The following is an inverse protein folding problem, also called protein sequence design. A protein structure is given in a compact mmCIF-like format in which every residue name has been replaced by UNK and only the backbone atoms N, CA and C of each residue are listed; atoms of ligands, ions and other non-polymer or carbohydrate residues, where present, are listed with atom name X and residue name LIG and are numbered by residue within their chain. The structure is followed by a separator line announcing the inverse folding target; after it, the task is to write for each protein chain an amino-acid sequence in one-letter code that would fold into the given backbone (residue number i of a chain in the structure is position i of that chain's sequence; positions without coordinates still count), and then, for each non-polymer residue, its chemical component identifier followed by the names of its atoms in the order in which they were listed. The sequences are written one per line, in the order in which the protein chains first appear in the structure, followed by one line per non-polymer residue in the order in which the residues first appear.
data_IF_425106779217
#
_entry.id   IF_425106779217
#
_cell.length_a   1.000
_cell.length_b   1.000
_cell.length_c   1.000
_cell.angle_alpha   90.00
_cell.angle_beta   90.00
_cell.angle_gamma   90.00
#
_symmetry.space_group_name_H-M   'P 1'
#
loop_
_entity.id
_entity.type
_entity.pdbx_description
1 polymer ?
#
# COMPACT_ATOMS: atom_id res chain seq x y z
N UNK A 1 -16.79 9.95 -25.70
CA UNK A 1 -15.81 8.99 -24.68
C UNK A 1 -14.52 8.91 -25.45
N UNK A 2 -14.48 8.05 -26.42
CA UNK A 2 -14.14 7.54 -27.29
C UNK A 2 -12.60 8.59 -27.84
N UNK A 3 -13.31 9.67 -28.62
CA UNK A 3 -12.55 10.96 -28.82
C UNK A 3 -12.21 11.78 -27.45
N UNK A 4 -12.85 11.58 -26.44
CA UNK A 4 -11.70 12.39 -25.62
C UNK A 4 -10.41 11.36 -24.81
N UNK A 5 -10.70 10.08 -25.08
CA UNK A 5 -9.67 8.94 -24.87
C UNK A 5 -8.63 9.01 -25.80
N UNK A 6 -8.61 9.82 -26.87
CA UNK A 6 -8.03 10.02 -28.71
C UNK A 6 -7.85 8.14 -29.07
N UNK A 7 -9.11 7.31 -29.00
CA UNK A 7 -9.12 6.43 -29.36
C UNK A 7 -10.18 6.14 -30.69
N UNK A 8 -8.91 5.77 -31.83
CA UNK A 8 -10.04 5.92 -32.95
C UNK A 8 -11.03 4.55 -33.09
N UNK A 9 -12.73 4.86 -33.66
CA UNK A 9 -13.25 3.90 -33.62
C UNK A 9 -13.24 2.34 -34.58
N UNK A 10 -12.25 2.84 -35.10
CA UNK A 10 -11.96 1.91 -36.60
C UNK A 10 -10.84 0.70 -35.67
N UNK A 11 -9.90 1.53 -34.84
CA UNK A 11 -8.76 -0.03 -34.10
C UNK A 11 -10.04 -0.53 -33.22
N UNK A 12 -11.16 -0.26 -33.12
CA UNK A 12 -11.46 -1.54 -31.75
C UNK A 12 -12.54 -2.38 -32.77
N UNK A 13 -12.81 -3.32 -32.22
CA UNK A 13 -12.96 -4.84 -32.83
C UNK A 13 -14.83 -4.61 -32.68
N UNK A 14 -15.25 -4.85 -33.30
CA UNK A 14 -16.94 -5.12 -33.29
C UNK A 14 -17.38 -5.41 -31.89
N UNK A 15 -16.85 -6.44 -31.13
CA UNK A 15 -17.15 -6.94 -29.62
C UNK A 15 -17.01 -5.65 -28.60
N UNK A 16 -15.75 -4.96 -29.54
CA UNK A 16 -15.47 -4.10 -28.34
C UNK A 16 -16.30 -2.66 -28.62
N UNK A 17 -16.59 -2.22 -29.63
CA UNK A 17 -17.66 -1.41 -30.14
C UNK A 17 -18.98 -1.64 -29.83
N UNK A 18 -19.68 -2.94 -29.80
CA UNK A 18 -20.97 -3.19 -29.24
C UNK A 18 -20.76 -2.81 -27.89
N UNK A 19 -20.01 -3.07 -26.99
CA UNK A 19 -20.30 -2.83 -25.39
C UNK A 19 -19.66 -1.73 -25.20
N UNK A 20 -18.85 -0.65 -25.87
CA UNK A 20 -18.97 0.76 -25.91
C UNK A 20 -20.16 1.59 -26.22
N UNK A 21 -21.10 0.89 -26.81
CA UNK A 21 -22.13 1.52 -27.34
C UNK A 21 -23.51 1.32 -26.61
N UNK A 22 -23.34 0.11 -25.87
CA UNK A 22 -24.00 -0.35 -24.44
C UNK A 22 -23.73 0.75 -23.09
N UNK A 23 -22.71 1.55 -23.05
CA UNK A 23 -22.68 2.54 -21.96
C UNK A 23 -23.81 3.63 -21.63
N UNK A 24 -24.54 3.78 -21.08
CA UNK A 24 -25.08 4.97 -20.82
C UNK A 24 -24.35 6.34 -20.09
N UNK A 25 -24.26 7.29 -20.90
CA UNK A 25 -23.50 8.40 -20.03
C UNK A 25 -24.21 9.42 -19.38
N UNK A 26 -25.72 9.15 -20.13
CA UNK A 26 -26.92 10.34 -19.80
C UNK A 26 -27.53 9.48 -18.06
N UNK A 27 -27.39 8.49 -18.20
CA UNK A 27 -28.13 8.33 -16.52
C UNK A 27 -26.80 7.24 -15.59
N UNK A 28 -25.72 8.26 -15.09
CA UNK A 28 -24.78 7.81 -13.92
C UNK A 28 -25.48 7.13 -12.59
N UNK A 29 -26.68 7.50 -12.69
CA UNK A 29 -27.57 7.27 -11.16
C UNK A 29 -28.30 5.52 -11.36
N UNK A 30 -27.80 5.03 -12.25
CA UNK A 30 -28.44 3.64 -12.83
C UNK A 30 -26.85 2.71 -13.09
N UNK A 31 -27.52 1.65 -12.47
CA UNK A 31 -26.25 1.16 -12.18
C UNK A 31 -25.95 0.25 -13.72
N UNK A 32 -25.40 1.54 -13.93
CA UNK A 32 -24.77 0.98 -16.18
C UNK A 32 -23.80 0.25 -16.21
N UNK A 33 -23.31 -1.32 -15.32
CA UNK A 33 -21.56 -1.71 -15.84
C UNK A 33 -21.55 -2.35 -16.76
N UNK A 34 -20.70 -1.66 -18.06
CA UNK A 34 -20.45 -2.80 -19.04
C UNK A 34 -19.21 -3.75 -18.45
N UNK A 35 -19.91 -4.93 -18.40
CA UNK A 35 -18.54 -5.95 -18.31
C UNK A 35 -17.41 -6.15 -19.33
N UNK A 36 -16.38 -6.10 -19.25
CA UNK A 36 -15.55 -6.34 -20.01
C UNK A 36 -14.41 -7.68 -20.21
N UNK A 37 -14.44 -8.64 -20.40
CA UNK A 37 -13.32 -9.34 -20.22
C UNK A 37 -12.06 -8.48 -20.18
N UNK A 38 -11.27 -9.52 -19.83
CA UNK A 38 -9.65 -8.85 -19.51
C UNK A 38 -8.84 -8.52 -21.03
N UNK A 39 -8.94 -9.57 -21.86
CA UNK A 39 -8.55 -9.32 -23.32
C UNK A 39 -9.30 -8.11 -23.59
N UNK A 40 -10.26 -7.62 -23.64
CA UNK A 40 -11.21 -6.91 -24.10
C UNK A 40 -10.53 -5.52 -23.59
N UNK A 41 -10.58 -5.58 -22.33
CA UNK A 41 -9.87 -4.62 -21.72
C UNK A 41 -8.07 -4.64 -21.84
N UNK A 42 -7.40 -4.98 -21.79
CA UNK A 42 -5.98 -5.18 -22.58
C UNK A 42 -6.25 -4.56 -24.22
N UNK A 43 -6.85 -5.49 -25.04
CA UNK A 43 -6.52 -4.62 -26.37
C UNK A 43 -6.98 -3.31 -26.47
N UNK A 44 -7.78 -2.40 -25.66
CA UNK A 44 -8.75 -1.33 -25.76
C UNK A 44 -7.12 -0.71 -25.34
N UNK A 45 -6.56 -0.90 -24.27
CA UNK A 45 -5.43 -0.58 -23.52
C UNK A 45 -3.83 -0.60 -24.45
N UNK A 46 -3.89 -1.36 -24.93
CA UNK A 46 -2.88 -1.68 -25.54
C UNK A 46 -2.83 -0.46 -26.66
N UNK A 47 -4.12 0.05 -27.62
CA UNK A 47 -4.13 0.30 -28.82
C UNK A 47 -4.04 1.53 -28.34
N UNK A 48 -4.67 2.05 -27.08
CA UNK A 48 -4.14 4.03 -26.73
C UNK A 48 -2.84 3.75 -26.26
N UNK A 49 -2.21 2.55 -25.71
CA UNK A 49 -0.63 2.74 -25.68
C UNK A 49 0.58 2.84 -27.05
N UNK A 50 -0.41 2.05 -27.86
CA UNK A 50 0.40 2.47 -29.50
C UNK A 50 0.18 3.24 -30.11
N UNK A 51 -1.17 4.14 -29.72
CA UNK A 51 -1.12 5.55 -30.33
C UNK A 51 -0.43 6.51 -29.71
N UNK A 52 0.16 6.91 -28.77
CA UNK A 52 0.79 7.65 -27.90
C UNK A 52 1.94 7.05 -27.07
N UNK A 53 3.22 7.63 -27.73
CA UNK A 53 4.38 7.33 -27.17
C UNK A 53 4.11 7.51 -25.49
N UNK A 54 3.80 8.44 -25.19
CA UNK A 54 3.94 9.26 -23.45
C UNK A 54 3.04 8.22 -22.60
N UNK A 55 2.62 6.90 -23.28
CA UNK A 55 1.66 6.35 -22.68
C UNK A 55 2.03 4.59 -22.55
N UNK A 56 3.38 4.23 -23.24
CA UNK A 56 4.33 3.46 -23.60
C UNK A 56 5.12 3.24 -22.28
N UNK A 57 4.46 1.92 -21.67
CA UNK A 57 5.37 1.60 -20.22
C UNK A 57 7.18 1.39 -21.23
N UNK A 58 8.42 2.11 -20.24
CA UNK A 58 9.32 1.36 -20.97
C UNK A 58 9.60 0.32 -21.15
N UNK A 59 10.62 -0.99 -22.12
CA UNK A 59 10.90 -2.10 -21.88
C UNK A 59 12.06 -2.19 -21.13
N UNK A 60 11.67 -2.72 -20.03
CA UNK A 60 12.40 -3.10 -18.77
C UNK A 60 12.87 -4.86 -18.95
N UNK A 61 14.16 -4.71 -18.70
CA UNK A 61 14.79 -6.44 -18.47
C UNK A 61 14.22 -7.04 -17.60
N UNK A 62 14.05 -7.70 -17.02
CA UNK A 62 13.60 -8.59 -15.83
C UNK A 62 14.92 -9.31 -15.46
N UNK A 63 15.86 -9.35 -16.42
CA UNK A 63 17.17 -10.44 -15.50
C UNK A 63 18.01 -9.23 -14.98
N UNK A 64 17.59 -7.52 -14.81
CA UNK A 64 18.38 -6.19 -14.52
C UNK A 64 17.51 -5.92 -13.08
N UNK A 65 16.23 -6.58 -12.94
CA UNK A 65 15.89 -6.72 -11.69
C UNK A 65 16.75 -7.68 -10.47
N UNK A 66 16.80 -6.68 -9.19
CA UNK A 66 17.59 -7.29 -8.32
C UNK A 66 16.77 -7.02 -7.08
N UNK A 67 16.54 -8.16 -6.43
CA UNK A 67 16.28 -8.12 -4.78
C UNK A 67 16.69 -7.74 -4.15
N UNK A 68 16.44 -6.17 -2.86
CA UNK A 68 16.77 -5.77 -2.03
C UNK A 68 17.29 -6.59 -0.75
N UNK A 69 18.71 -6.99 -0.38
CA UNK A 69 18.85 -8.02 -0.09
C UNK A 69 18.43 -7.35 1.66
N UNK A 70 18.01 -6.41 1.75
CA UNK A 70 17.33 -5.99 3.12
C UNK A 70 16.01 -6.95 3.22
N UNK A 71 15.40 -7.57 2.22
CA UNK A 71 14.38 -8.43 2.05
C UNK A 71 14.50 -10.30 2.98
N UNK A 72 15.70 -10.30 2.74
CA UNK A 72 16.62 -11.61 3.89
C UNK A 72 16.38 -11.11 5.02
N UNK A 73 15.54 -11.08 5.70
CA UNK A 73 15.22 -11.25 7.11
C UNK A 73 14.48 -12.04 8.17
N UNK A 74 14.73 -11.78 9.28
CA UNK A 74 13.92 -12.37 9.80
C UNK A 74 12.26 -12.48 10.07
N UNK A 75 11.22 -13.63 9.93
CA UNK A 75 10.35 -13.56 9.46
C UNK A 75 9.43 -12.95 10.80
N UNK A 76 7.89 -12.66 10.52
CA UNK A 76 7.59 -11.89 11.77
C UNK A 76 6.57 -12.92 12.18
N UNK A 77 6.24 -14.30 11.37
CA UNK A 77 5.31 -14.79 12.59
C UNK A 77 6.51 -16.31 12.42
N UNK A 78 7.43 -16.53 11.61
CA UNK A 78 8.14 -18.17 12.05
C UNK A 78 9.29 -17.34 13.11
N UNK A 79 9.50 -16.51 12.72
CA UNK A 79 10.73 -16.09 13.63
C UNK A 79 11.75 -16.73 12.82
N UNK A 80 11.93 -17.30 11.75
CA UNK A 80 13.33 -17.52 11.07
C UNK A 80 13.62 -16.66 9.76
N UNK A 81 14.56 -16.77 9.43
CA UNK A 81 15.63 -15.78 8.15
C UNK A 81 14.92 -16.85 6.89
N UNK A 82 14.42 -16.04 6.18
CA UNK A 82 13.77 -16.16 5.02
C UNK A 82 13.85 -15.09 4.14
N UNK A 83 13.61 -15.27 2.85
CA UNK A 83 13.59 -14.01 1.89
C UNK A 83 11.58 -13.65 1.51
N UNK A 84 11.73 -12.56 2.20
CA UNK A 84 10.51 -12.38 2.12
C UNK A 84 10.65 -11.28 0.78
N UNK A 85 8.89 -11.03 0.05
CA UNK A 85 8.97 -10.61 -0.72
C UNK A 85 8.26 -9.45 -0.11
N UNK A 86 8.27 -8.11 -0.69
CA UNK A 86 7.46 -6.74 -0.72
C UNK A 86 6.64 -6.27 -1.40
N UNK A 87 5.39 -6.36 -0.83
CA UNK A 87 4.53 -6.24 -1.54
C UNK A 87 4.01 -4.53 -1.77
N UNK A 88 3.83 -3.59 -0.62
CA UNK A 88 3.93 -2.26 -0.58
C UNK A 88 4.94 -1.39 0.14
N UNK A 89 5.09 -0.33 0.00
CA UNK A 89 6.14 -0.03 0.62
C UNK A 89 6.12 1.70 0.70
N UNK A 90 6.28 2.56 1.53
CA UNK A 90 6.25 4.19 1.76
C UNK A 90 7.20 4.31 2.83
N UNK A 91 7.92 5.56 2.62
CA UNK A 91 8.97 6.28 3.08
C UNK A 91 7.98 7.15 4.38
N UNK A 92 9.12 7.06 5.05
CA UNK A 92 8.45 8.38 6.75
C UNK A 92 9.19 9.63 5.93
N UNK A 93 8.21 10.35 6.07
CA UNK A 93 7.82 11.45 5.10
C UNK A 93 7.29 12.53 6.50
N UNK A 94 7.95 14.16 5.97
CA UNK A 94 7.64 14.88 6.48
C UNK A 94 5.50 15.66 6.15
N UNK A 95 4.67 15.25 6.76
CA UNK A 95 3.21 15.44 6.96
C UNK A 95 2.89 16.60 6.01
N UNK A 96 3.56 17.88 5.95
CA UNK A 96 3.37 18.92 5.18
C UNK A 96 3.88 19.25 3.94
N UNK A 97 5.03 18.93 3.27
CA UNK A 97 5.86 18.42 2.34
C UNK A 97 5.98 17.65 1.35
N UNK A 98 5.13 16.47 2.33
CA UNK A 98 5.30 15.35 1.90
C UNK A 98 6.83 14.17 1.16
N UNK A 99 7.53 15.19 1.58
CA UNK A 99 9.26 14.95 1.50
C UNK A 99 9.84 13.61 2.23
N UNK A 100 10.71 12.82 1.82
CA UNK A 100 11.00 12.09 2.30
C UNK A 100 12.17 12.83 3.87
N UNK A 101 11.94 11.99 5.08
CA UNK A 101 12.61 12.82 6.06
C UNK A 101 14.55 12.60 6.37
N UNK A 102 15.19 13.66 6.80
CA UNK A 102 16.37 13.47 6.73
C UNK A 102 16.54 12.62 8.23
N UNK A 103 15.94 11.37 8.65
CA UNK A 103 16.44 10.93 10.33
C UNK A 103 17.45 10.51 10.78
N UNK A 104 17.92 11.59 11.36
CA UNK A 104 19.32 11.60 12.11
C UNK A 104 20.05 10.97 11.33
N UNK A 105 20.47 11.30 9.90
CA UNK A 105 21.13 10.83 8.59
C UNK A 105 20.83 9.67 7.96
N UNK A 106 20.00 9.03 8.30
CA UNK A 106 19.09 7.80 7.34
C UNK A 106 17.73 8.41 7.02
N UNK A 107 17.25 7.33 5.66
CA UNK A 107 15.83 7.64 5.12
C UNK A 107 15.47 6.36 5.86
N UNK A 108 14.23 6.57 6.06
CA UNK A 108 13.63 5.34 6.46
C UNK A 108 12.35 4.76 5.69
N UNK A 109 11.93 3.28 5.15
CA UNK A 109 10.88 3.20 4.46
C UNK A 109 10.20 1.85 5.45
N UNK A 110 9.04 2.11 5.03
CA UNK A 110 8.17 1.09 6.50
C UNK A 110 7.77 -0.19 4.84
N UNK A 111 7.51 -0.69 5.23
CA UNK A 111 7.44 -2.02 3.99
C UNK A 111 6.48 -3.03 4.61
N UNK A 112 5.67 -3.38 3.32
CA UNK A 112 4.63 -4.79 3.85
C UNK A 112 5.32 -5.70 3.42
N UNK A 113 6.09 -6.21 4.10
CA UNK A 113 6.18 -7.92 3.95
C UNK A 113 6.23 -9.16 4.58
N UNK A 114 6.56 -10.16 3.62
CA UNK A 114 5.94 -11.44 3.70
C UNK A 114 6.68 -12.89 3.30
N UNK A 115 6.41 -13.73 3.74
CA UNK A 115 6.69 -15.17 3.14
C UNK A 115 5.82 -15.47 1.53
N UNK A 116 6.71 -15.56 0.14
CA UNK A 116 5.48 -15.88 -0.43
C UNK A 116 4.53 -16.30 -0.62
N UNK A 117 3.43 -16.26 -1.24
CA UNK A 117 2.32 -17.18 -1.09
C UNK A 117 1.47 -17.72 0.09
N UNK A 118 2.07 -17.02 1.47
CA UNK A 118 1.45 -17.72 2.67
C UNK A 118 0.41 -16.17 3.14
N UNK A 119 -0.08 -16.31 4.16
CA UNK A 119 -1.14 -15.67 4.48
C UNK A 119 -0.30 -14.99 5.21
N UNK A 120 0.81 -13.54 5.02
CA UNK A 120 1.42 -13.35 6.06
C UNK A 120 2.24 -11.59 5.43
N UNK A 121 1.15 -11.05 5.75
CA UNK A 121 1.57 -9.80 5.71
C UNK A 121 1.54 -8.89 7.13
N UNK A 122 2.94 -8.61 7.20
CA UNK A 122 3.13 -7.41 8.05
C UNK A 122 4.34 -6.48 8.02
N UNK A 123 4.40 -5.35 8.65
CA UNK A 123 4.63 -4.26 8.50
C UNK A 123 6.50 -4.33 8.91
N UNK A 124 7.30 -3.95 8.12
CA UNK A 124 9.12 -4.23 8.91
C UNK A 124 9.21 -2.61 8.64
N UNK A 125 10.26 -2.32 9.52
CA UNK A 125 11.23 -0.82 8.92
C UNK A 125 12.86 -1.02 8.28
N UNK A 126 12.72 -0.63 7.17
CA UNK A 126 14.05 -0.82 6.25
C UNK A 126 14.57 0.68 6.64
N UNK A 127 15.91 0.88 6.51
CA UNK A 127 16.76 2.18 6.36
C UNK A 127 17.93 1.59 5.13
N UNK A 128 18.71 3.02 4.91
CA UNK A 128 19.50 3.46 4.49
C UNK A 128 20.04 5.28 5.00
N UNK A 129 21.46 5.05 4.86
CA UNK A 129 22.26 6.48 4.46
C UNK A 129 21.30 7.33 3.90
N UNK A 130 20.84 8.75 4.66
CA UNK A 130 19.97 9.52 3.59
C UNK A 130 20.66 10.11 2.59
N UNK A 131 19.57 9.93 1.25
CA UNK A 131 20.47 10.67 -0.11
C UNK A 131 21.41 9.16 -1.13
N UNK A 132 21.43 7.67 0.15
CA UNK A 132 21.88 6.71 -0.65
C UNK A 132 20.96 5.72 -1.19
N UNK A 133 20.89 6.09 -2.34
CA UNK A 133 19.94 5.38 -3.90
C UNK A 133 20.17 3.96 -4.11
N UNK A 134 21.36 3.45 -3.24
CA UNK A 134 21.99 2.06 -3.81
C UNK A 134 21.25 1.30 -3.22
N UNK A 135 20.63 0.30 -3.70
CA UNK A 135 19.80 -0.76 -2.96
C UNK A 135 20.27 -1.90 -2.16
N UNK A 136 21.93 -2.33 -2.49
CA UNK A 136 22.30 -2.99 -2.11
C UNK A 136 22.98 -2.94 -0.25
N UNK A 137 22.64 -1.42 -0.22
CA UNK A 137 22.76 -0.73 1.12
C UNK A 137 21.89 -0.70 1.95
N UNK A 138 20.81 -0.83 1.65
CA UNK A 138 19.37 -1.33 2.50
C UNK A 138 19.73 -2.01 3.40
N UNK A 139 18.79 -1.79 4.99
CA UNK A 139 18.76 -2.85 6.21
C UNK A 139 17.86 -2.80 6.59
N UNK A 140 17.17 -3.80 7.43
CA UNK A 140 16.01 -4.53 7.68
C UNK A 140 16.70 -4.42 9.13
N UNK A 141 15.64 -3.06 10.17
CA UNK A 141 15.61 -3.36 11.62
C UNK A 141 14.38 -4.25 12.07
N UNK A 142 13.71 -4.74 11.45
CA UNK A 142 12.86 -5.74 11.94
C UNK A 142 11.52 -5.60 11.79
N UNK A 143 10.42 -7.00 12.12
CA UNK A 143 8.77 -6.50 11.78
C UNK A 143 8.46 -5.28 13.13
N UNK A 144 7.92 -4.31 12.86
CA UNK A 144 7.45 -3.01 13.65
C UNK A 144 6.16 -3.65 14.92
N UNK A 145 5.67 -4.74 14.98
CA UNK A 145 5.12 -5.28 16.00
C UNK A 145 5.91 -6.29 16.79
N UNK A 146 6.97 -6.33 15.77
CA UNK A 146 7.72 -7.68 16.82
C UNK A 146 7.41 -9.39 15.77
N UNK A 147 7.91 -10.07 17.14
CA UNK A 147 8.09 -11.83 16.40
C UNK A 147 6.77 -12.05 16.93
N UNK A 148 6.89 -13.67 16.86
CA UNK A 148 5.66 -14.32 16.95
C UNK A 148 4.05 -13.71 16.56
N UNK A 149 4.05 -13.07 14.99
CA UNK A 149 3.03 -12.28 14.55
C UNK A 149 1.99 -13.73 14.52
N UNK A 150 0.91 -13.28 14.52
CA UNK A 150 -0.89 -14.49 13.96
C UNK A 150 -0.68 -14.21 12.75
N UNK A 151 -1.28 -14.91 11.72
CA UNK A 151 -1.58 -15.24 10.73
C UNK A 151 -2.96 -14.26 10.32
N UNK A 152 -3.86 -14.82 10.93
CA UNK A 152 -4.86 -13.75 11.37
C UNK A 152 -5.19 -12.17 11.60
N UNK A 153 -3.88 -11.97 12.69
CA UNK A 153 -3.62 -10.01 12.95
C UNK A 153 -2.68 -9.55 11.70
N UNK A 154 -2.80 -9.08 10.91
CA UNK A 154 -1.85 -8.55 9.77
C UNK A 154 -2.05 -7.19 9.86
N UNK A 155 -0.58 -5.81 9.13
CA UNK A 155 -0.60 -4.76 8.99
C UNK A 155 -0.53 -4.70 7.71
N UNK A 156 -1.20 -3.85 7.21
CA UNK A 156 -1.35 -3.67 5.32
C UNK A 156 -1.18 -1.97 5.72
N UNK A 157 -0.65 -1.41 4.10
CA UNK A 157 -0.48 -0.32 3.96
C UNK A 157 -0.88 0.68 4.73
N UNK A 158 0.04 2.27 5.00
CA UNK A 158 -0.51 3.58 5.15
C UNK A 158 0.59 4.34 4.84
N UNK A 159 0.78 5.43 6.19
CA UNK A 159 1.91 6.37 5.88
C UNK A 159 2.58 6.78 7.42
N UNK A 160 3.71 7.14 7.45
CA UNK A 160 4.45 7.76 8.29
C UNK A 160 4.53 9.08 8.25
N UNK A 161 4.70 9.52 9.54
CA UNK A 161 5.24 10.80 9.78
C UNK A 161 6.36 11.39 10.87
N UNK A 162 6.99 11.86 10.66
CA UNK A 162 7.84 11.91 12.42
C UNK A 162 7.34 13.40 12.83
N UNK A 163 6.99 13.14 14.55
CA UNK A 163 6.73 14.04 15.32
C UNK A 163 7.57 15.05 16.27
N UNK A 164 7.22 15.79 16.97
CA UNK A 164 8.18 17.07 16.92
C UNK A 164 8.83 16.79 18.04
N UNK A 165 8.98 15.40 18.39
CA UNK A 165 9.66 14.68 19.35
C UNK A 165 10.52 13.95 19.07
N UNK A 166 11.00 13.74 17.49
CA UNK A 166 11.69 12.76 17.44
C UNK A 166 10.87 11.78 16.58
N UNK A 167 10.23 11.04 17.54
CA UNK A 167 9.54 9.71 17.35
C UNK A 167 8.50 9.60 15.81
N UNK A 168 8.41 8.49 15.40
CA UNK A 168 7.60 8.35 13.86
C UNK A 168 6.16 8.04 14.50
N UNK A 169 5.30 8.57 13.93
CA UNK A 169 3.37 8.09 14.05
C UNK A 169 3.43 7.71 12.49
N UNK A 170 2.94 6.14 13.30
CA UNK A 170 2.81 5.22 11.94
C UNK A 170 1.38 5.30 12.10
N UNK A 171 0.47 5.43 10.79
CA UNK A 171 -0.79 5.05 10.46
C UNK A 171 -0.61 3.83 9.86
N UNK A 172 -1.37 3.02 9.94
CA UNK A 172 -1.27 1.59 8.72
C UNK A 172 -3.11 1.27 8.75
N UNK A 173 -3.53 0.15 7.92
CA UNK A 173 -4.71 -0.91 7.99
C UNK A 173 -4.67 -2.17 8.85
N UNK A 174 -4.72 -2.28 10.04
CA UNK A 174 -4.77 -3.56 10.97
C UNK A 174 -5.93 -3.96 10.31
N UNK A 175 -5.91 -5.28 10.08
CA UNK A 175 -6.11 -6.18 9.51
C UNK A 175 -6.85 -7.99 10.34
N UNK A 176 -8.11 -7.73 10.80
CA UNK A 176 -8.19 -9.48 11.27
C UNK A 176 -8.67 -10.02 10.03
N UNK A 177 -7.86 -11.58 9.81
CA UNK A 177 -8.41 -12.01 8.65
C UNK A 177 -8.98 -13.17 9.04
N UNK A 178 -9.95 -13.77 10.62
CA UNK A 178 -10.23 -14.19 11.10
C UNK A 178 -11.77 -13.99 10.05
N UNK A 179 -12.74 -15.67 10.18
CA UNK A 179 -13.99 -15.94 9.70
C UNK A 179 -13.73 -15.33 8.12
N UNK A 180 -12.43 -15.89 7.58
CA UNK A 180 -11.87 -15.90 6.14
C UNK A 180 -12.62 -14.29 5.18
N UNK A 181 -11.93 -12.92 6.09
CA UNK A 181 -12.74 -12.43 5.33
C UNK A 181 -11.75 -10.81 6.11
N UNK A 182 -11.67 -9.91 5.28
CA UNK A 182 -10.53 -8.85 5.78
C UNK A 182 -11.14 -7.60 6.50
N UNK A 183 -11.58 -8.04 7.84
CA UNK A 183 -12.17 -6.69 8.67
C UNK A 183 -10.75 -5.60 9.04
N UNK A 184 -11.00 -4.36 7.97
CA UNK A 184 -10.16 -3.67 8.46
C UNK A 184 -10.59 -2.27 8.68
N UNK A 185 -9.54 -1.42 9.73
CA UNK A 185 -9.74 -0.39 10.37
C UNK A 185 -8.11 0.40 10.50
N UNK A 186 -8.28 1.75 10.48
CA UNK A 186 -7.23 2.24 10.15
C UNK A 186 -6.97 2.81 11.93
N UNK A 187 -5.39 2.39 11.63
CA UNK A 187 -4.82 2.48 13.66
C UNK A 187 -3.48 3.08 13.29
N UNK A 188 -2.82 3.27 14.15
CA UNK A 188 -1.42 4.18 14.69
C UNK A 188 -0.98 3.82 16.04
N UNK A 189 0.51 3.93 15.59
CA UNK A 189 1.11 3.30 16.69
C UNK A 189 2.77 4.37 16.57
N UNK A 190 3.41 5.05 17.74
CA UNK A 190 4.41 5.58 17.92
C UNK A 190 5.34 4.77 17.95
N UNK A 191 6.50 5.17 17.12
CA UNK A 191 7.89 4.08 17.38
C UNK A 191 8.52 5.64 17.90
N UNK A 192 10.14 4.71 19.03
CA UNK A 192 10.93 5.49 18.81
C UNK A 192 12.10 4.68 18.84
N UNK A 193 13.38 5.01 17.67
CA UNK A 193 13.92 4.32 17.54
C UNK A 193 15.21 4.39 17.91
N UNK A 194 16.35 3.82 18.38
CA UNK A 194 17.55 4.09 18.88
C UNK A 194 18.69 4.05 17.41
N UNK A 195 19.35 5.38 17.25
CA UNK A 195 20.14 4.95 15.81
C UNK A 195 21.65 5.01 16.75
N UNK A 196 22.58 3.85 16.01
CA UNK A 196 23.74 3.55 16.49
C UNK A 196 24.78 3.72 15.25
N UNK A 197 25.35 5.61 15.13
CA UNK A 197 25.81 5.83 14.13
C UNK A 197 27.46 4.90 13.70
N UNK A 198 27.86 4.37 15.44
CA UNK A 198 29.46 3.90 14.88
C UNK A 198 29.13 2.42 14.22
N UNK A 199 28.02 1.81 14.93
CA UNK A 199 27.39 0.32 14.00
C UNK A 199 26.89 1.13 12.88
N UNK A 200 26.16 2.01 12.07
CA UNK A 200 25.67 2.24 11.21
C UNK A 200 24.52 1.44 11.19
N UNK A 201 23.84 1.34 12.29
CA UNK A 201 22.25 0.63 12.80
C UNK A 201 21.04 1.35 13.04
N UNK A 202 19.96 0.63 12.89
CA UNK A 202 18.57 1.49 13.31
C UNK A 202 18.23 0.11 14.26
N UNK A 203 17.69 0.84 15.29
CA UNK A 203 16.61 -0.65 15.76
C UNK A 203 15.13 0.69 16.34
N UNK A 204 14.42 -0.30 15.90
CA UNK A 204 13.01 0.03 17.24
C UNK A 204 13.09 -0.24 18.67
N UNK A 205 13.07 0.73 19.48
CA UNK A 205 13.60 0.74 20.57
C UNK A 205 12.25 0.97 21.65
N UNK A 206 11.09 1.37 21.07
CA UNK A 206 9.96 1.33 21.61
C UNK A 206 9.04 1.59 20.97
N UNK A 207 7.67 1.12 21.05
CA UNK A 207 6.52 0.98 20.22
C UNK A 207 5.48 1.63 20.78
N UNK A 208 4.57 2.16 21.17
CA UNK A 208 3.24 2.46 21.92
C UNK A 208 2.19 1.22 21.59
N UNK A 209 0.96 1.41 22.12
CA UNK A 209 0.35 0.33 22.07
C UNK A 209 -0.41 0.96 20.76
N UNK A 210 -1.19 -0.01 19.74
CA UNK A 210 -1.91 0.27 19.33
C UNK A 210 -3.36 0.85 19.53
N UNK A 211 -3.27 1.83 18.97
CA UNK A 211 -4.94 2.83 18.88
C UNK A 211 -5.21 2.73 17.35
N UNK A 212 -6.97 2.20 17.93
CA UNK A 212 -7.59 2.84 16.63
C UNK A 212 -8.28 4.20 16.37
N UNK A 213 -7.68 4.77 15.34
CA UNK A 213 -8.37 5.97 14.60
C UNK A 213 -9.76 5.66 14.16
N UNK A 214 -9.91 4.80 13.31
CA UNK A 214 -11.15 4.72 12.57
C UNK A 214 -11.50 3.27 12.18
N UNK A 215 -12.72 3.18 12.34
CA UNK A 215 -13.95 2.45 11.49
C UNK A 215 -14.93 2.68 11.19
N UNK A 216 -15.74 1.47 10.70
CA UNK A 216 -17.05 1.88 10.09
C UNK A 216 -17.78 2.38 11.32
N UNK A 217 -18.56 3.52 11.22
CA UNK A 217 -19.46 4.31 11.97
C UNK A 217 -20.87 3.85 12.29
N UNK A 218 -21.33 3.28 10.80
CA UNK A 218 -22.49 2.36 10.55
C UNK A 218 -23.42 3.82 10.10
N UNK A 219 -22.39 5.43 9.75
CA UNK A 219 -23.62 6.12 9.61
C UNK A 219 -23.14 6.68 7.67
N UNK A 220 -21.75 7.00 7.93
CA UNK A 220 -20.85 7.48 7.25
C UNK A 220 -20.61 6.39 6.19
N UNK A 221 -20.39 5.02 6.81
CA UNK A 221 -19.44 4.18 6.41
C UNK A 221 -20.02 2.90 6.82
N UNK A 222 -20.10 1.51 6.28
CA UNK A 222 -20.77 0.27 6.92
C UNK A 222 -19.81 0.11 8.32
N UNK A 223 -20.74 -0.26 9.26
CA UNK A 223 -19.41 -1.35 10.14
C UNK A 223 -19.31 -2.74 9.46
N UNK A 224 -18.51 -3.23 9.79
CA UNK A 224 -18.34 -4.72 9.48
C UNK A 224 -19.69 -6.13 9.57
N UNK A 225 -19.94 -5.25 10.78
CA UNK A 225 -21.57 -6.47 10.80
C UNK A 225 -22.19 -6.44 9.60
N UNK A 226 -22.62 -4.53 9.37
CA UNK A 226 -23.75 -4.07 7.91
C UNK A 226 -23.20 -5.21 7.41
N UNK A 227 -22.03 -4.70 6.83
CA UNK A 227 -21.52 -5.24 5.33
C UNK A 227 -21.48 -6.91 5.88
N UNK A 228 -21.24 -7.30 6.61
CA UNK A 228 -21.63 -9.36 7.11
C UNK A 228 -22.97 -9.55 6.35
N UNK A 229 -24.03 -8.34 7.23
CA UNK A 229 -24.99 -8.52 7.40
C UNK A 229 -25.86 -8.73 5.34
N UNK A 230 -25.44 -7.47 4.96
CA UNK A 230 -26.29 -6.60 3.78
C UNK A 230 -25.63 -7.63 2.38
N UNK A 231 -24.55 -7.94 2.52
CA UNK A 231 -23.58 -7.65 0.58
C UNK A 231 -22.44 -8.96 0.98
N UNK A 232 -23.46 -10.08 0.59
CA UNK A 232 -23.31 -11.44 0.87
C UNK A 232 -22.60 -11.85 -0.30
N UNK A 233 -21.08 -12.44 -0.27
CA UNK A 233 -20.35 -12.56 -1.35
C UNK A 233 -20.32 -11.27 -2.15
N UNK A 234 -20.13 -10.16 -1.87
CA UNK A 234 -19.30 -8.92 -2.28
C UNK A 234 -17.66 -8.71 -1.61
N UNK A 235 -17.25 -8.15 -2.19
CA UNK A 235 -15.89 -7.96 -1.57
C UNK A 235 -16.00 -7.76 -0.41
N UNK A 236 -15.12 -7.85 0.42
CA UNK A 236 -14.70 -7.19 2.12
C UNK A 236 -14.64 -5.33 2.43
N UNK A 237 -15.04 -5.54 3.54
CA UNK A 237 -15.22 -3.65 3.87
C UNK A 237 -13.68 -2.81 3.43
N UNK A 238 -13.74 -2.45 2.60
CA UNK A 238 -12.00 -1.79 2.24
C UNK A 238 -12.34 -0.40 3.33
N UNK A 239 -11.24 -0.59 3.98
CA UNK A 239 -11.21 0.91 5.03
C UNK A 239 -9.30 0.79 5.12
N UNK A 240 -8.77 1.16 4.49
CA UNK A 240 -6.90 0.96 3.85
C UNK A 240 -6.25 2.10 3.54
N UNK A 241 -4.85 2.23 3.41
CA UNK A 241 -4.14 3.05 3.22
C UNK A 241 -4.30 4.16 3.59
N UNK A 242 -4.36 4.71 4.73
CA UNK A 242 -4.28 5.73 4.79
C UNK A 242 -3.42 7.16 4.89
N UNK A 243 -3.47 7.80 4.07
CA UNK A 243 -2.34 8.97 4.34
C UNK A 243 -2.65 10.13 4.76
N UNK A 244 -1.81 10.73 5.37
CA UNK A 244 -1.55 11.40 6.65
C UNK A 244 -0.60 12.82 5.61
N UNK A 245 -1.90 14.22 5.71
CA UNK A 245 -0.73 15.22 5.26
C UNK A 245 -1.07 16.28 6.45
N UNK A 246 -0.63 17.07 6.00
CA UNK A 246 -0.85 18.74 6.96
C UNK A 246 -1.03 19.93 6.14
N UNK A 247 -2.12 20.86 6.37
CA UNK A 247 -2.53 22.09 5.50
C UNK A 247 -3.13 22.45 6.70
N UNK A 248 -2.07 24.12 6.37
CA UNK A 248 -2.65 25.03 7.33
C UNK A 248 -2.44 24.99 8.80
N UNK A 249 -1.24 24.17 9.16
CA UNK A 249 -1.27 23.56 10.81
C UNK A 249 -2.35 22.42 11.08
N UNK A 250 -3.42 21.89 10.16
CA UNK A 250 -4.05 20.96 10.90
C UNK A 250 -3.86 19.60 9.96
N UNK A 251 -3.50 18.69 10.86
CA UNK A 251 -3.45 16.95 9.99
C UNK A 251 -4.63 17.07 9.77
N UNK A 252 -4.86 16.21 8.72
CA UNK A 252 -5.66 14.89 7.97
C UNK A 252 -5.51 13.63 7.56
N UNK A 253 -6.37 13.32 7.55
CA UNK A 253 -6.41 11.21 7.42
C UNK A 253 -6.92 11.38 5.81
N UNK A 254 -6.18 11.17 4.72
CA UNK A 254 -7.47 10.70 3.35
C UNK A 254 -7.49 9.61 3.07
#
# INVERSE_FOLDING_TARGET
MLRAADVNPKDLTEVQLKEVRKLNFNDLDKDTSTRWTYDQYAGVAKKMIDQDARYRVPYFNAKKIKNMPATVTRDAQTGKVAELEIWDSWSVQDAKTGRVVNYKGYQLIIAMMGIPQQNDAHIYLLYNKYNDNNFNHWKCAGPIFGFNAKPTDQEWSGSATVNKDGSIQLFYTDVDTRENTNHQKISTVNLKLKVNKKKNTISIAKRSHRHVLFEGDGYHYQTYKQWKSTNKGADNVAMRDAHVISVGGQRYLI
#
